data_IF_995840032529
#
_entry.id   IF_995840032529
#
_cell.length_a   1.000
_cell.length_b   1.000
_cell.length_c   1.000
_cell.angle_alpha   90.00
_cell.angle_beta   90.00
_cell.angle_gamma   90.00
#
_symmetry.space_group_name_H-M   'P 1'
#
loop_
_entity.id
_entity.type
_entity.pdbx_description
1 polymer ?
#
# COMPACT_ATOMS: atom_id res chain seq x y z
N UNK A 1 -10.72 -1.66 48.23
CA UNK A 1 -10.00 -1.24 47.61
C UNK A 1 -10.41 0.33 46.66
N UNK A 2 -9.79 1.12 47.71
CA UNK A 2 -10.19 2.34 47.96
C UNK A 2 -9.67 2.71 46.61
N UNK A 3 -10.36 3.09 45.27
CA UNK A 3 -10.13 4.11 44.16
C UNK A 3 -9.41 5.11 45.20
N UNK A 4 -8.00 5.10 44.91
CA UNK A 4 -7.79 6.82 44.90
C UNK A 4 -8.08 7.78 43.89
N UNK A 5 -9.10 8.44 44.38
CA UNK A 5 -10.11 9.71 43.30
C UNK A 5 -8.75 10.80 43.01
N UNK A 6 -8.04 10.80 41.81
CA UNK A 6 -7.39 12.37 41.51
C UNK A 6 -8.50 12.83 41.24
N UNK A 7 -7.97 14.07 41.65
CA UNK A 7 -9.22 15.21 41.21
C UNK A 7 -8.12 15.96 40.50
N UNK A 8 -8.61 15.89 39.54
CA UNK A 8 -7.46 16.69 38.54
C UNK A 8 -8.11 17.70 38.15
N UNK A 9 -9.04 18.78 38.73
CA UNK A 9 -9.23 20.11 39.33
C UNK A 9 -8.60 20.71 40.13
N UNK A 10 -7.47 20.10 40.85
CA UNK A 10 -6.76 20.78 41.81
C UNK A 10 -5.31 21.02 40.91
N UNK A 11 -4.78 22.33 40.92
CA UNK A 11 -3.92 23.03 40.26
C UNK A 11 -2.82 22.24 40.05
N UNK A 12 -2.28 21.41 40.95
CA UNK A 12 -1.03 20.91 41.07
C UNK A 12 -1.02 19.23 39.82
N UNK A 13 -2.23 18.83 40.11
CA UNK A 13 -2.39 17.45 39.26
C UNK A 13 -2.57 17.67 37.77
N UNK A 14 -3.69 18.97 37.33
CA UNK A 14 -4.07 19.34 36.07
C UNK A 14 -2.51 19.97 35.18
N UNK A 15 -1.71 19.94 35.85
CA UNK A 15 -0.55 20.79 35.65
C UNK A 15 0.29 19.43 35.07
N UNK A 16 0.39 18.57 36.13
CA UNK A 16 0.90 17.18 35.84
C UNK A 16 0.49 16.46 34.74
N UNK A 17 -0.54 16.43 34.57
CA UNK A 17 -1.41 15.98 33.43
C UNK A 17 -1.41 16.50 32.41
N UNK A 18 -1.27 17.90 32.17
CA UNK A 18 -1.03 18.50 31.25
C UNK A 18 0.22 18.35 30.39
N UNK A 19 1.18 18.57 31.34
CA UNK A 19 2.57 17.89 30.96
C UNK A 19 2.72 16.75 30.70
N UNK A 20 2.22 15.40 31.29
CA UNK A 20 2.37 14.60 30.65
C UNK A 20 1.15 14.51 29.82
N UNK A 21 0.57 15.06 28.81
CA UNK A 21 0.01 15.05 27.25
C UNK A 21 0.68 15.38 26.43
N UNK A 22 1.00 16.72 26.85
CA UNK A 22 2.00 17.34 25.88
C UNK A 22 3.14 16.58 25.23
N UNK A 23 4.00 15.24 26.66
CA UNK A 23 4.76 14.40 25.97
C UNK A 23 4.24 13.66 25.33
N UNK A 24 3.16 12.65 25.88
CA UNK A 24 2.88 11.59 25.42
C UNK A 24 2.06 11.61 23.77
N UNK A 25 1.19 12.24 23.84
CA UNK A 25 0.50 12.85 22.39
C UNK A 25 1.75 12.82 21.47
N UNK A 26 1.98 13.46 20.99
CA UNK A 26 3.20 13.74 19.92
C UNK A 26 4.54 12.55 19.76
N UNK A 27 4.57 11.78 20.95
CA UNK A 27 5.34 10.97 21.24
C UNK A 27 4.96 9.26 20.17
N UNK A 28 3.59 9.33 20.97
CA UNK A 28 2.81 8.17 20.04
C UNK A 28 2.30 8.49 18.91
N UNK A 29 1.58 9.82 18.21
CA UNK A 29 2.08 10.03 16.96
C UNK A 29 3.46 9.87 16.13
N UNK A 30 4.10 9.55 16.51
CA UNK A 30 5.66 9.58 15.96
C UNK A 30 5.51 8.03 15.65
N UNK A 31 5.30 7.37 16.71
CA UNK A 31 5.13 5.87 16.44
C UNK A 31 4.29 5.57 15.92
N UNK A 32 3.47 6.13 15.67
CA UNK A 32 2.20 5.64 15.03
C UNK A 32 2.67 5.60 13.00
N UNK A 33 3.02 6.85 12.77
CA UNK A 33 3.62 7.28 11.68
C UNK A 33 4.98 6.79 11.36
N UNK A 34 5.60 6.09 12.36
CA UNK A 34 6.69 5.32 11.56
C UNK A 34 6.56 3.94 11.85
N UNK A 35 5.70 3.57 12.49
CA UNK A 35 4.58 2.39 11.98
C UNK A 35 4.22 2.30 10.15
N UNK A 36 3.72 3.18 10.13
CA UNK A 36 3.04 3.40 8.76
C UNK A 36 3.96 3.61 7.49
N UNK A 37 4.65 4.06 7.50
CA UNK A 37 6.06 4.65 6.49
C UNK A 37 6.77 3.28 6.65
N UNK A 38 6.84 1.80 7.72
CA UNK A 38 7.96 1.26 7.15
C UNK A 38 7.21 -0.04 6.25
N UNK A 39 5.71 -0.10 5.92
CA UNK A 39 5.23 -1.01 4.91
C UNK A 39 5.10 -0.22 3.47
N UNK A 40 5.02 1.15 3.43
CA UNK A 40 4.84 2.43 2.30
C UNK A 40 6.75 2.37 1.88
N UNK A 41 7.49 2.05 2.84
CA UNK A 41 8.86 2.18 2.27
C UNK A 41 8.68 0.81 1.72
N UNK A 42 8.62 -0.30 2.43
CA UNK A 42 8.85 -1.48 1.90
C UNK A 42 8.00 -2.08 0.40
N UNK A 43 6.80 -1.43 0.25
CA UNK A 43 6.00 -1.35 -0.87
C UNK A 43 6.73 -0.71 -2.43
N UNK A 44 6.79 0.83 -1.77
CA UNK A 44 7.84 1.26 -3.01
C UNK A 44 9.07 0.61 -3.42
N UNK A 45 9.50 0.55 -2.42
CA UNK A 45 10.70 -0.43 -3.06
C UNK A 45 10.44 -1.89 -3.67
N UNK A 46 9.31 -2.25 -3.44
CA UNK A 46 8.46 -3.96 -4.48
C UNK A 46 8.11 -3.09 -6.24
N UNK A 47 7.89 -2.20 -5.67
CA UNK A 47 7.02 -1.30 -6.95
C UNK A 47 8.79 -0.98 -8.06
N UNK A 48 9.62 -0.33 -7.39
CA UNK A 48 10.88 -0.07 -8.15
C UNK A 48 11.70 -1.57 -8.61
N UNK A 49 11.45 -2.33 -7.96
CA UNK A 49 11.77 -3.89 -8.51
C UNK A 49 11.35 -3.78 -9.52
N UNK A 50 9.87 -3.69 -9.50
CA UNK A 50 8.94 -4.35 -10.43
C UNK A 50 9.13 -3.86 -12.13
N UNK A 51 9.28 -2.06 -11.35
CA UNK A 51 10.27 -1.23 -12.79
C UNK A 51 11.27 -1.87 -13.36
N UNK A 52 12.57 -1.64 -12.50
CA UNK A 52 13.76 -1.96 -13.02
C UNK A 52 13.06 -3.80 -13.50
N UNK A 53 12.71 -4.37 -13.78
CA UNK A 53 12.23 -5.63 -13.88
C UNK A 53 11.43 -5.41 -15.56
N UNK A 54 10.75 -4.58 -15.59
CA UNK A 54 9.58 -4.37 -16.95
C UNK A 54 10.51 -3.59 -17.67
N UNK A 55 11.32 -2.92 -17.01
CA UNK A 55 12.32 -1.73 -18.34
C UNK A 55 13.36 -3.50 -18.73
N UNK A 56 14.16 -4.12 -18.15
CA UNK A 56 15.07 -4.88 -18.68
C UNK A 56 14.06 -5.74 -19.71
N UNK A 57 13.03 -5.92 -19.48
CA UNK A 57 12.12 -6.35 -20.70
C UNK A 57 12.23 -6.04 -21.57
N UNK A 58 11.31 -4.69 -21.32
CA UNK A 58 11.26 -3.76 -22.35
C UNK A 58 12.49 -3.61 -23.50
N UNK A 59 13.71 -3.40 -22.89
CA UNK A 59 15.22 -2.95 -23.73
C UNK A 59 15.84 -4.59 -23.64
N UNK A 60 15.02 -5.56 -23.42
CA UNK A 60 16.21 -6.78 -23.64
C UNK A 60 16.73 -6.88 -24.76
N UNK A 61 16.63 -6.51 -26.15
CA UNK A 61 17.42 -6.68 -27.13
C UNK A 61 18.60 -5.62 -27.49
N UNK A 62 18.56 -4.66 -26.55
CA UNK A 62 19.64 -3.72 -26.40
C UNK A 62 20.59 -4.48 -25.35
N UNK A 63 19.81 -4.88 -24.54
CA UNK A 63 20.83 -5.28 -23.06
C UNK A 63 21.63 -6.52 -23.77
N UNK A 64 20.54 -7.39 -24.42
CA UNK A 64 21.09 -9.01 -25.35
C UNK A 64 22.55 -8.23 -26.48
N UNK A 65 22.67 -7.19 -27.17
CA UNK A 65 23.24 -6.76 -27.99
C UNK A 65 25.13 -6.60 -27.00
N UNK A 66 24.88 -5.12 -26.53
CA UNK A 66 25.72 -5.23 -24.94
C UNK A 66 26.29 -6.12 -24.12
N UNK A 67 25.56 -7.08 -23.91
CA UNK A 67 25.91 -8.12 -22.79
C UNK A 67 26.84 -8.94 -24.22
N UNK A 68 26.58 -9.46 -25.30
CA UNK A 68 27.25 -10.31 -26.67
C UNK A 68 28.37 -9.51 -26.89
N UNK A 69 28.48 -8.01 -26.96
CA UNK A 69 29.68 -7.30 -27.27
C UNK A 69 30.53 -7.36 -26.36
N UNK A 70 30.44 -7.01 -24.75
CA UNK A 70 31.20 -7.00 -23.80
C UNK A 70 32.06 -8.39 -23.48
N UNK A 71 31.11 -9.74 -23.66
CA UNK A 71 31.36 -11.13 -23.27
C UNK A 71 32.13 -11.79 -24.67
N UNK A 72 31.58 -11.45 -25.67
CA UNK A 72 32.07 -11.83 -27.04
C UNK A 72 31.62 -13.17 -27.15
N UNK A 73 30.07 -13.12 -26.71
CA UNK A 73 29.23 -14.24 -26.39
C UNK A 73 28.25 -14.27 -27.70
N UNK A 74 27.86 -14.85 -28.39
CA UNK A 74 26.59 -15.12 -29.55
C UNK A 74 25.36 -14.78 -28.43
N UNK A 75 24.67 -13.60 -29.12
CA UNK A 75 23.58 -13.40 -29.38
C UNK A 75 22.07 -14.12 -28.36
N UNK A 76 22.31 -15.50 -28.58
CA UNK A 76 21.37 -16.43 -28.07
C UNK A 76 21.27 -16.78 -26.84
N UNK A 77 23.33 -16.79 -26.35
CA UNK A 77 23.35 -16.90 -24.98
C UNK A 77 23.72 -16.19 -23.91
N UNK A 78 23.68 -14.57 -25.04
CA UNK A 78 23.42 -13.05 -23.86
C UNK A 78 22.16 -13.59 -23.86
N UNK A 79 20.78 -13.38 -24.09
CA UNK A 79 19.63 -13.42 -24.25
C UNK A 79 19.07 -14.71 -23.05
N UNK A 80 19.46 -15.71 -23.12
CA UNK A 80 19.52 -17.02 -22.10
C UNK A 80 19.70 -16.37 -20.85
N UNK A 81 21.08 -15.67 -20.41
CA UNK A 81 21.53 -15.24 -19.57
C UNK A 81 20.77 -14.35 -18.79
N UNK A 82 20.44 -13.49 -19.43
CA UNK A 82 19.81 -11.97 -19.25
C UNK A 82 18.26 -12.23 -18.76
N UNK A 83 18.04 -13.47 -19.55
CA UNK A 83 16.48 -13.97 -19.34
C UNK A 83 16.34 -15.01 -18.04
N UNK A 84 17.46 -15.51 -17.78
CA UNK A 84 18.29 -16.22 -16.51
C UNK A 84 17.80 -15.20 -15.39
N UNK A 85 18.54 -14.25 -15.39
CA UNK A 85 18.63 -13.10 -14.50
C UNK A 85 16.90 -12.81 -14.25
N UNK A 86 16.10 -12.22 -15.31
CA UNK A 86 15.25 -11.73 -15.10
C UNK A 86 13.98 -12.77 -14.47
N UNK A 87 14.18 -13.63 -14.44
CA UNK A 87 13.18 -14.96 -13.98
C UNK A 87 13.66 -14.97 -12.17
N UNK A 88 15.22 -15.13 -12.12
CA UNK A 88 15.66 -14.99 -10.99
C UNK A 88 15.18 -13.87 -9.95
N UNK A 89 15.41 -12.87 -10.86
CA UNK A 89 14.75 -11.40 -10.21
C UNK A 89 13.40 -11.24 -9.56
N UNK A 90 12.38 -11.71 -10.78
CA UNK A 90 10.97 -11.94 -10.69
C UNK A 90 10.67 -12.85 -9.63
N UNK A 91 11.47 -13.98 -9.81
CA UNK A 91 10.76 -14.51 -8.12
C UNK A 91 11.45 -14.02 -7.20
N UNK A 92 12.44 -13.55 -6.72
CA UNK A 92 13.28 -12.55 -5.78
C UNK A 92 11.53 -11.39 -5.19
N UNK A 93 11.16 -11.08 -6.25
CA UNK A 93 10.44 -10.15 -5.76
C UNK A 93 8.92 -10.45 -5.72
N UNK A 94 8.69 -11.83 -6.19
CA UNK A 94 7.59 -12.98 -5.42
C UNK A 94 7.76 -13.01 -4.01
N UNK A 95 9.01 -13.30 -4.00
CA UNK A 95 9.16 -13.41 -2.54
C UNK A 95 8.90 -12.52 -1.73
N UNK A 96 9.47 -11.07 -1.98
CA UNK A 96 9.54 -10.32 -1.26
C UNK A 96 7.84 -9.71 -0.65
N UNK A 97 7.45 -9.89 -2.15
CA UNK A 97 6.22 -9.24 -1.85
C UNK A 97 5.21 -10.06 -0.76
N UNK A 98 5.76 -11.44 -1.12
CA UNK A 98 4.91 -12.64 0.01
C UNK A 98 5.24 -12.10 1.23
N UNK A 99 6.66 -12.05 1.63
CA UNK A 99 7.24 -11.48 2.96
C UNK A 99 6.89 -9.99 3.36
N UNK A 100 6.75 -8.60 2.23
CA UNK A 100 6.02 -7.59 2.34
C UNK A 100 3.92 -8.13 3.57
N UNK A 101 3.58 -9.29 2.91
CA UNK A 101 2.22 -9.30 2.96
C UNK A 101 2.34 -10.27 4.02
N UNK A 102 2.81 -11.05 4.65
CA UNK A 102 2.79 -12.16 5.97
C UNK A 102 3.47 -11.00 6.93
N UNK A 103 4.23 -10.07 6.98
CA UNK A 103 4.59 -9.57 7.53
C UNK A 103 3.38 -8.02 7.84
N UNK A 104 3.45 -7.53 7.45
CA UNK A 104 2.43 -6.48 7.51
C UNK A 104 0.55 -6.31 6.97
N UNK A 105 0.30 -8.09 7.35
CA UNK A 105 -1.43 -7.94 6.69
C UNK A 105 -2.17 -7.66 7.46
N UNK A 106 -1.53 -8.04 8.77
CA UNK A 106 -1.90 -7.84 10.15
C UNK A 106 -2.42 -6.10 10.41
N UNK A 107 -1.32 -5.29 10.19
CA UNK A 107 -1.14 -3.68 9.72
C UNK A 107 -2.39 -3.67 9.18
N UNK A 108 -2.02 -3.76 8.06
CA UNK A 108 -3.10 -3.56 6.76
C UNK A 108 -4.34 -3.70 6.92
N UNK A 109 -4.70 -5.04 7.64
CA UNK A 109 -6.09 -5.11 8.14
C UNK A 109 -6.22 -3.81 9.38
N UNK A 110 -5.31 -3.75 9.98
CA UNK A 110 -5.82 -2.50 11.37
C UNK A 110 -6.14 -1.60 10.77
N UNK A 111 -5.43 -1.21 9.98
CA UNK A 111 -5.62 0.26 9.43
C UNK A 111 -7.04 0.17 8.36
N UNK A 112 -7.68 -0.74 7.56
CA UNK A 112 -8.55 -0.64 7.52
C UNK A 112 -9.67 -0.75 8.01
N UNK A 113 -9.71 -1.70 9.17
CA UNK A 113 -10.76 -1.32 10.17
C UNK A 113 -10.96 -0.14 10.98
N UNK A 114 -9.78 0.54 11.26
CA UNK A 114 -9.18 1.53 12.04
C UNK A 114 -9.91 2.98 10.70
N UNK A 115 -9.57 3.45 10.22
CA UNK A 115 -10.13 4.49 9.20
C UNK A 115 -11.27 4.15 8.79
N UNK A 116 -11.96 3.10 8.31
CA UNK A 116 -13.45 2.75 8.18
C UNK A 116 -14.54 3.00 9.61
N UNK A 117 -13.75 2.90 10.85
CA UNK A 117 -14.65 2.77 11.98
C UNK A 117 -14.58 4.67 12.38
N UNK A 118 -13.30 4.77 12.03
CA UNK A 118 -12.94 6.45 12.26
C UNK A 118 -14.12 7.29 10.55
N UNK A 119 -13.79 6.87 9.65
CA UNK A 119 -15.04 7.62 8.55
C UNK A 119 -16.53 7.58 9.27
N UNK A 120 -16.58 6.58 9.90
CA UNK A 120 -18.58 6.48 10.60
C UNK A 120 -18.28 6.94 11.75
N UNK A 121 -17.45 6.83 12.73
CA UNK A 121 -17.75 8.06 14.01
C UNK A 121 -17.52 9.22 13.54
N UNK A 122 -16.74 9.86 12.90
CA UNK A 122 -16.42 11.62 12.19
C UNK A 122 -17.88 11.92 11.62
N UNK A 123 -18.45 10.89 10.68
CA UNK A 123 -19.72 11.39 10.41
C UNK A 123 -20.50 11.94 10.99
N UNK A 124 -20.59 10.73 12.31
CA UNK A 124 -21.69 11.24 13.55
C UNK A 124 -20.99 12.52 14.47
N UNK A 125 -19.83 12.41 14.37
CA UNK A 125 -19.49 13.75 15.03
C UNK A 125 -19.92 15.08 14.04
N UNK A 126 -19.50 15.54 13.31
CA UNK A 126 -20.25 16.08 12.00
C UNK A 126 -21.58 16.27 12.87
N UNK A 127 -22.85 15.78 12.91
CA UNK A 127 -23.63 15.64 12.96
C UNK A 127 -24.61 16.30 14.09
N UNK A 128 -23.26 16.10 15.24
CA UNK A 128 -23.45 16.14 16.91
C UNK A 128 -22.98 17.76 16.82
N UNK A 129 -22.24 18.69 16.15
CA UNK A 129 -21.27 19.86 16.09
C UNK A 129 -22.71 20.68 16.03
N UNK A 130 -23.45 21.20 17.28
CA UNK A 130 -24.56 22.76 17.36
C UNK A 130 -23.93 23.38 17.08
N UNK A 131 -24.49 24.45 15.80
CA UNK A 131 -23.97 25.26 15.30
C UNK A 131 -22.27 25.91 14.78
N UNK A 132 -22.00 24.96 13.75
CA UNK A 132 -20.37 24.84 13.25
C UNK A 132 -20.05 26.33 12.94
N UNK A 133 -20.78 27.07 13.07
CA UNK A 133 -19.97 28.73 12.59
C UNK A 133 -19.37 29.15 14.30
N UNK A 134 -19.76 28.63 15.20
CA UNK A 134 -19.54 29.13 16.62
C UNK A 134 -18.31 28.11 16.87
N UNK A 135 -18.43 26.73 16.05
CA UNK A 135 -17.68 25.82 16.89
C UNK A 135 -16.51 25.63 15.63
N UNK A 136 -15.55 26.60 15.17
CA UNK A 136 -14.63 26.40 14.20
C UNK A 136 -13.44 25.78 14.11
N UNK A 137 -13.08 25.43 15.41
CA UNK A 137 -11.71 25.01 15.70
C UNK A 137 -12.22 23.49 15.77
N UNK A 138 -13.10 22.94 16.65
CA UNK A 138 -13.41 21.86 16.80
C UNK A 138 -13.98 21.16 15.23
N UNK A 139 -14.97 21.66 14.42
CA UNK A 139 -14.99 21.91 12.87
C UNK A 139 -13.61 21.13 12.12
N UNK A 140 -12.70 22.22 12.16
CA UNK A 140 -11.27 21.81 11.94
C UNK A 140 -10.64 20.96 11.60
N UNK A 141 -10.64 20.90 13.13
CA UNK A 141 -9.88 19.49 14.06
C UNK A 141 -10.53 17.57 13.61
N UNK A 142 -11.67 18.03 13.46
CA UNK A 142 -12.68 16.65 12.50
C UNK A 142 -12.54 16.49 11.07
N UNK A 143 -12.24 17.82 10.60
CA UNK A 143 -12.04 17.70 8.71
C UNK A 143 -10.44 17.16 8.97
N UNK A 144 -9.75 17.99 9.44
CA UNK A 144 -8.27 17.06 10.02
C UNK A 144 -7.62 16.02 9.63
N UNK A 145 -8.96 15.25 11.01
CA UNK A 145 -8.76 13.87 11.46
C UNK A 145 -9.22 12.92 10.07
N UNK A 146 -10.55 13.63 9.59
CA UNK A 146 -10.79 12.68 8.33
C UNK A 146 -10.11 12.48 7.21
N UNK A 147 -9.23 13.75 6.66
CA UNK A 147 -8.84 14.09 5.93
C UNK A 147 -7.43 12.96 5.61
N UNK A 148 -6.73 12.82 7.09
CA UNK A 148 -5.70 12.06 7.12
C UNK A 148 -5.74 10.88 7.23
N UNK A 149 -7.09 10.08 7.68
CA UNK A 149 -7.64 8.75 7.53
C UNK A 149 -7.13 8.04 6.06
N UNK A 150 -8.73 9.02 5.93
CA UNK A 150 -8.32 8.82 3.78
C UNK A 150 -7.14 8.79 3.34
N UNK A 151 -6.37 9.79 3.45
CA UNK A 151 -5.34 10.04 3.08
C UNK A 151 -4.81 8.69 2.93
N UNK A 152 -4.15 7.77 4.45
CA UNK A 152 -3.32 6.91 4.83
C UNK A 152 -3.92 5.21 4.25
N UNK A 153 -5.50 5.30 4.02
CA UNK A 153 -6.11 4.20 3.63
C UNK A 153 -5.95 4.48 1.55
N UNK A 154 -6.21 5.50 0.99
CA UNK A 154 -5.73 6.10 0.06
C UNK A 154 -4.20 5.61 -0.43
N UNK A 155 -3.35 5.90 0.44
CA UNK A 155 -1.71 5.29 0.20
C UNK A 155 -1.95 4.35 -0.18
N UNK A 156 -2.39 3.31 0.86
CA UNK A 156 -1.91 2.20 1.24
C UNK A 156 -2.92 1.58 0.04
N UNK A 157 -3.74 1.71 -0.56
CA UNK A 157 -4.56 1.06 -1.99
C UNK A 157 -4.00 1.57 -2.85
N UNK A 158 -3.45 2.22 -2.63
CA UNK A 158 -2.47 2.98 -4.03
C UNK A 158 -1.89 2.31 -4.49
N UNK A 159 -0.77 1.89 -3.74
CA UNK A 159 0.57 1.24 -3.50
C UNK A 159 0.57 -0.28 -3.71
N UNK A 160 -0.78 -0.74 -3.28
CA UNK A 160 -1.07 -2.41 -3.43
C UNK A 160 -1.89 -2.67 -4.85
N UNK A 161 -2.22 -1.15 -5.35
CA UNK A 161 -3.17 -1.52 -6.85
C UNK A 161 -1.83 -1.07 -7.59
N UNK A 162 -0.87 -0.45 -7.22
CA UNK A 162 0.15 -0.30 -8.62
C UNK A 162 1.50 -1.71 -8.52
N UNK A 163 1.16 -2.19 -7.67
CA UNK A 163 2.28 -3.43 -7.47
C UNK A 163 1.18 -4.52 -8.15
N UNK A 164 -0.08 -4.49 -8.24
CA UNK A 164 -1.02 -5.02 -8.74
C UNK A 164 -1.30 -4.91 -10.51
N UNK A 165 -0.96 -4.13 -11.39
CA UNK A 165 -1.27 -3.43 -12.17
C UNK A 165 0.19 -4.05 -12.72
N UNK A 166 1.21 -3.34 -12.07
CA UNK A 166 2.79 -3.50 -12.63
C UNK A 166 3.40 -4.83 -13.01
N UNK A 167 2.54 -5.93 -11.52
CA UNK A 167 2.98 -7.42 -11.70
C UNK A 167 2.04 -7.90 -13.18
N UNK A 168 0.56 -7.66 -13.34
CA UNK A 168 0.25 -7.98 -14.39
C UNK A 168 0.72 -7.22 -16.36
N UNK A 169 1.26 -6.12 -15.86
CA UNK A 169 1.95 -5.53 -17.04
C UNK A 169 3.21 -6.36 -17.35
N UNK A 170 4.04 -7.10 -16.80
CA UNK A 170 5.30 -7.91 -16.95
C UNK A 170 4.96 -8.89 -18.11
N UNK A 171 3.55 -9.54 -17.94
CA UNK A 171 3.59 -10.73 -18.49
C UNK A 171 3.10 -10.42 -20.77
N UNK A 172 2.60 -9.12 -20.58
CA UNK A 172 2.78 -8.19 -21.88
C UNK A 172 4.25 -7.86 -22.21
N UNK A 173 4.81 -7.30 -21.77
CA UNK A 173 6.50 -6.84 -22.01
C UNK A 173 6.95 -8.17 -22.49
N UNK A 174 6.70 -8.98 -21.47
CA UNK A 174 7.68 -10.27 -21.91
C UNK A 174 7.37 -10.78 -23.26
N UNK A 175 5.93 -10.90 -23.61
CA UNK A 175 5.58 -11.64 -24.52
C UNK A 175 6.27 -10.61 -25.93
N UNK A 176 6.30 -9.41 -26.09
CA UNK A 176 6.48 -8.39 -26.48
C UNK A 176 8.21 -8.81 -27.18
N UNK A 177 8.96 -9.14 -26.01
CA UNK A 177 10.13 -9.58 -26.46
C UNK A 177 10.56 -9.88 -27.91
N UNK A 178 11.63 -9.97 -28.13
CA UNK A 178 11.90 -10.66 -29.69
C UNK A 178 12.10 -12.01 -29.73
N UNK A 179 11.58 -12.87 -29.28
CA UNK A 179 11.52 -14.15 -29.08
C UNK A 179 11.40 -15.09 -30.01
N UNK A 180 10.80 -14.63 -31.33
CA UNK A 180 10.28 -15.43 -32.69
C UNK A 180 11.84 -15.77 -33.15
N UNK A 181 12.95 -15.55 -32.93
CA UNK A 181 14.35 -16.42 -33.87
C UNK A 181 14.86 -17.00 -32.62
N UNK A 182 14.75 -17.38 -31.85
CA UNK A 182 15.30 -17.93 -30.37
C UNK A 182 15.26 -19.47 -30.35
N UNK A 183 16.02 -20.23 -29.79
CA UNK A 183 15.92 -21.79 -30.02
C UNK A 183 14.79 -22.47 -29.28
N UNK A 184 14.61 -23.33 -29.74
CA UNK A 184 12.86 -23.50 -29.27
C UNK A 184 13.25 -24.07 -27.13
N UNK A 185 14.27 -24.41 -27.19
CA UNK A 185 14.69 -24.46 -25.76
C UNK A 185 14.20 -23.34 -24.97
N UNK A 186 14.59 -22.20 -25.05
CA UNK A 186 14.09 -20.65 -25.16
C UNK A 186 12.70 -20.44 -24.93
N UNK A 187 12.19 -20.91 -25.91
CA UNK A 187 10.77 -20.54 -26.07
C UNK A 187 9.87 -21.13 -25.33
N UNK A 188 10.21 -22.87 -25.06
CA UNK A 188 9.43 -22.96 -24.12
C UNK A 188 9.29 -22.43 -22.64
N UNK A 189 10.49 -21.82 -22.12
CA UNK A 189 10.79 -21.66 -20.76
C UNK A 189 10.19 -20.25 -21.11
N UNK A 190 10.16 -19.57 -22.07
CA UNK A 190 9.65 -18.17 -22.06
C UNK A 190 8.10 -17.85 -21.94
N UNK A 191 7.69 -19.53 -22.53
CA UNK A 191 5.67 -19.78 -22.77
C UNK A 191 6.02 -19.91 -21.41
N UNK A 192 5.90 -20.52 -20.28
CA UNK A 192 6.50 -20.77 -19.06
C UNK A 192 5.90 -19.79 -18.11
N UNK A 193 6.99 -19.02 -18.67
CA UNK A 193 7.26 -17.66 -17.60
C UNK A 193 6.16 -16.77 -17.47
N UNK A 194 5.65 -16.77 -19.02
CA UNK A 194 4.59 -15.89 -19.70
C UNK A 194 3.07 -16.35 -18.69
N UNK A 195 3.24 -17.47 -18.79
CA UNK A 195 1.70 -18.32 -17.78
C UNK A 195 1.94 -17.96 -16.18
N UNK A 196 3.25 -18.32 -15.98
CA UNK A 196 3.42 -17.57 -14.76
C UNK A 196 2.74 -16.07 -14.10
N UNK A 197 3.66 -15.13 -14.87
CA UNK A 197 3.49 -13.76 -14.51
C UNK A 197 1.96 -13.37 -15.16
N UNK A 198 0.97 -14.22 -15.80
CA UNK A 198 0.06 -13.86 -15.84
C UNK A 198 -0.94 -14.31 -14.31
N UNK A 199 -0.49 -14.22 -13.46
CA UNK A 199 -1.06 -14.66 -12.13
C UNK A 199 -0.69 -13.04 -11.32
N UNK A 200 -1.38 -11.91 -10.98
CA UNK A 200 -0.44 -10.85 -10.42
C UNK A 200 -0.23 -11.24 -9.25
N UNK A 201 0.67 -10.32 -8.63
CA UNK A 201 0.92 -10.22 -7.38
C UNK A 201 0.11 -9.45 -6.60
N UNK A 202 -1.11 -9.81 -5.66
CA UNK A 202 -1.80 -8.64 -5.20
C UNK A 202 -1.52 -9.38 -3.38
N UNK A 203 -1.10 -7.55 -3.08
CA UNK A 203 -1.17 -7.76 -1.52
C UNK A 203 -2.76 -7.69 -0.93
N UNK A 204 -2.73 -8.46 0.18
CA UNK A 204 -4.24 -8.84 0.82
C UNK A 204 -4.58 -7.97 2.65
N UNK A 205 -5.04 -7.63 3.06
CA UNK A 205 -4.88 -7.31 4.42
C UNK A 205 -5.54 -9.01 5.07
N UNK A 206 -5.22 -9.38 5.98
CA UNK A 206 -5.36 -10.47 6.74
C UNK A 206 -5.51 -11.70 5.70
N UNK A 207 -5.03 -11.68 4.17
CA UNK A 207 -5.32 -12.86 3.93
C UNK A 207 -7.19 -12.77 3.30
N UNK A 208 -8.14 -12.02 3.61
CA UNK A 208 -8.72 -11.40 3.03
C UNK A 208 -9.51 -10.64 2.21
N UNK A 209 -8.67 -9.49 2.70
CA UNK A 209 -9.59 -8.09 1.42
C UNK A 209 -7.92 -7.89 0.54
N UNK A 210 -8.42 -7.58 -0.81
CA UNK A 210 -7.09 -6.94 -1.39
C UNK A 210 -6.77 -5.58 -1.37
N UNK A 211 -5.89 -5.36 -0.80
CA UNK A 211 -5.20 -3.77 -0.96
C UNK A 211 -5.30 -2.77 -2.26
N UNK A 212 -6.85 -2.73 -2.44
CA UNK A 212 -6.65 -2.03 -3.95
C UNK A 212 -7.28 -0.68 -3.57
N UNK A 213 -7.45 0.41 -4.95
CA UNK A 213 -8.31 1.20 -5.32
C UNK A 213 -10.06 0.75 -5.28
N UNK A 214 -10.01 -0.18 -5.86
CA UNK A 214 -11.58 -0.99 -5.67
C UNK A 214 -11.67 -0.73 -4.33
N UNK A 215 -10.78 -1.54 -3.33
CA UNK A 215 -11.62 -1.71 -1.54
C UNK A 215 -11.75 -0.01 -1.54
N UNK A 216 -10.56 0.82 -1.64
CA UNK A 216 -10.99 2.28 -1.42
C UNK A 216 -12.16 2.78 -1.66
N UNK A 217 -12.54 2.78 -2.75
CA UNK A 217 -13.67 3.09 -3.29
C UNK A 217 -14.83 2.62 -2.64
N UNK A 218 -15.08 1.17 -2.48
CA UNK A 218 -15.87 0.55 -1.77
C UNK A 218 -16.18 0.94 -0.20
N UNK A 219 -14.69 1.92 0.42
CA UNK A 219 -14.95 1.70 1.71
C UNK A 219 -15.89 3.14 2.17
N UNK A 220 -15.32 4.29 0.47
CA UNK A 220 -15.75 5.62 0.50
C UNK A 220 -16.73 5.79 0.00
N UNK A 221 -17.80 4.57 -0.78
CA UNK A 221 -18.98 4.57 -1.11
C UNK A 221 -19.99 4.25 0.11
N UNK A 222 -19.71 3.33 1.10
CA UNK A 222 -19.91 2.88 2.51
C UNK A 222 -20.30 4.10 3.12
N UNK A 223 -19.19 5.12 3.43
CA UNK A 223 -18.88 5.88 4.20
C UNK A 223 -20.29 7.15 3.48
N UNK A 224 -20.23 7.43 2.44
CA UNK A 224 -20.78 8.39 1.90
C UNK A 224 -22.42 8.13 2.20
N UNK A 225 -22.93 6.77 1.72
CA UNK A 225 -24.21 6.48 1.66
C UNK A 225 -24.48 6.12 3.13
N UNK A 226 -24.06 5.42 4.47
CA UNK A 226 -23.91 6.11 6.04
C UNK A 226 -24.46 7.47 6.55
N UNK A 227 -23.59 8.10 5.70
CA UNK A 227 -23.75 9.94 6.11
C UNK A 227 -24.93 10.25 5.33
N UNK A 228 -25.58 9.62 3.94
CA UNK A 228 -26.51 10.39 3.45
C UNK A 228 -27.68 10.34 4.21
N UNK A 229 -28.15 8.43 4.71
CA UNK A 229 -29.10 8.05 5.46
C UNK A 229 -29.03 8.80 7.01
N UNK A 230 -28.26 9.22 7.61
CA UNK A 230 -28.10 9.90 8.57
C UNK A 230 -27.88 11.53 8.77
N UNK A 231 -28.19 11.91 7.24
CA UNK A 231 -28.55 13.21 6.94
C UNK A 231 -30.28 13.36 7.01
N UNK A 232 -30.50 12.06 6.39
CA UNK A 232 -31.88 11.90 5.72
C UNK A 232 -32.96 11.65 7.33
N UNK A 233 -32.09 11.36 8.18
CA UNK A 233 -32.47 11.09 9.65
C UNK A 233 -33.08 12.12 10.28
N UNK A 234 -31.92 13.34 9.95
CA UNK A 234 -31.77 14.40 11.00
C UNK A 234 -32.76 15.19 9.98
N UNK A 235 -33.24 15.21 8.90
CA UNK A 235 -34.09 16.60 8.42
C UNK A 235 -36.04 15.66 8.34
#
# INVERSE_FOLDING_TARGET
MDLIFFDINKESYFNYVCSYQILYKPMMLIIFAALQTMPWATMSCAISQLDILIYNFENMKDLVKTTAAERQCNENEAFKEIFKRCVLHHCSITRFVNTIEETFSGQLSATLFLSTGILGTTAVQIFSIESPMKNIVEVLWVLAYLSIFIGILFIDSYFGNTITIKSKHISTVVFSCPWINLPTAVKKDLVIFIAKTQRPLVITAAKLVPVSLETFTKVMNWTYKGFAVMNQMKN
#
